data_IF_567795047490
#
_entry.id   IF_567795047490
#
_cell.length_a   1.000
_cell.length_b   1.000
_cell.length_c   1.000
_cell.angle_alpha   90.00
_cell.angle_beta   90.00
_cell.angle_gamma   90.00
#
_symmetry.space_group_name_H-M   'P 1'
#
loop_
_entity.id
_entity.type
_entity.pdbx_description
1 polymer ?
#
# COMPACT_ATOMS: atom_id res chain seq x y z
N UNK A 1 -64.67 45.49 3.15
CA UNK A 1 -64.37 44.29 2.92
C UNK A 1 -63.69 44.32 1.40
N UNK A 2 -63.78 44.47 0.29
CA UNK A 2 -62.65 44.67 -0.67
C UNK A 2 -61.06 44.58 -0.63
N UNK A 3 -61.05 45.29 0.34
CA UNK A 3 -59.21 46.65 0.83
C UNK A 3 -58.65 45.40 1.24
N UNK A 4 -59.24 44.08 2.25
CA UNK A 4 -58.43 43.70 3.29
C UNK A 4 -58.16 42.47 1.85
N UNK A 5 -58.95 42.39 1.15
CA UNK A 5 -58.85 40.82 0.32
C UNK A 5 -57.77 41.18 -0.97
N UNK A 6 -57.90 42.19 -1.47
CA UNK A 6 -56.62 42.79 -2.21
C UNK A 6 -55.63 42.54 -1.94
N UNK A 7 -55.41 43.12 -0.24
CA UNK A 7 -53.94 43.39 0.34
C UNK A 7 -53.60 41.77 0.52
N UNK A 8 -54.67 40.93 0.87
CA UNK A 8 -53.81 39.74 0.89
C UNK A 8 -53.55 39.06 -0.53
N UNK A 9 -54.22 39.34 -1.60
CA UNK A 9 -53.47 38.70 -2.96
C UNK A 9 -52.08 39.26 -3.10
N UNK A 10 -51.69 40.88 -2.91
CA UNK A 10 -50.41 41.34 -3.14
C UNK A 10 -49.96 40.56 -2.01
N UNK A 11 -49.94 40.34 -0.81
CA UNK A 11 -49.41 39.82 0.20
C UNK A 11 -48.96 38.49 -0.30
N UNK A 12 -49.51 37.81 -1.37
CA UNK A 12 -49.46 36.24 -1.59
C UNK A 12 -48.62 36.08 -2.52
N UNK A 13 -48.79 37.32 -3.67
CA UNK A 13 -47.71 37.01 -4.74
C UNK A 13 -46.88 37.35 -4.55
N UNK A 14 -46.12 38.69 -3.64
CA UNK A 14 -45.06 38.96 -2.98
C UNK A 14 -44.15 37.37 -2.69
N UNK A 15 -44.84 36.34 -1.46
CA UNK A 15 -44.56 35.36 -0.93
C UNK A 15 -43.86 34.76 -1.87
N UNK A 16 -44.56 34.43 -3.23
CA UNK A 16 -44.59 33.77 -4.00
C UNK A 16 -43.56 33.78 -4.96
N UNK A 17 -43.60 35.37 -5.13
CA UNK A 17 -42.39 35.48 -5.88
C UNK A 17 -40.71 35.58 -5.16
N UNK A 18 -41.27 35.64 -3.70
CA UNK A 18 -39.41 35.70 -2.93
C UNK A 18 -39.39 34.20 -3.05
N UNK A 19 -40.61 33.21 -3.27
CA UNK A 19 -40.26 31.93 -2.63
C UNK A 19 -39.33 31.33 -4.37
N UNK A 20 -39.82 31.82 -5.46
CA UNK A 20 -39.56 31.24 -6.99
C UNK A 20 -37.99 31.85 -7.17
N UNK A 21 -37.73 33.21 -6.62
CA UNK A 21 -36.35 33.56 -6.51
C UNK A 21 -35.58 32.95 -5.43
N UNK A 22 -35.82 32.93 -4.42
CA UNK A 22 -34.70 31.69 -3.72
C UNK A 22 -34.74 30.39 -4.21
N UNK A 23 -36.09 29.61 -4.76
CA UNK A 23 -35.49 28.48 -5.59
C UNK A 23 -34.35 28.67 -6.96
N UNK A 24 -34.81 29.96 -7.47
CA UNK A 24 -33.86 30.09 -8.71
C UNK A 24 -31.84 30.71 -8.42
N UNK A 25 -32.46 31.23 -7.02
CA UNK A 25 -30.89 31.32 -6.59
C UNK A 25 -30.12 30.23 -5.37
N UNK A 26 -30.86 29.51 -5.22
CA UNK A 26 -30.73 27.94 -4.82
C UNK A 26 -30.32 27.09 -5.83
N UNK A 27 -30.98 26.81 -6.98
CA UNK A 27 -30.23 26.47 -8.53
C UNK A 27 -28.91 26.95 -9.18
N UNK A 28 -28.61 28.43 -9.48
CA UNK A 28 -28.07 29.04 -9.26
C UNK A 28 -26.21 28.42 -8.79
N UNK A 29 -26.75 28.75 -7.12
CA UNK A 29 -25.62 28.05 -5.93
C UNK A 29 -25.00 26.50 -6.42
N UNK A 30 -26.13 26.11 -6.47
CA UNK A 30 -26.08 24.90 -7.02
C UNK A 30 -25.26 24.19 -8.50
N UNK A 31 -25.42 24.73 -8.95
CA UNK A 31 -24.91 25.06 -10.56
C UNK A 31 -23.68 25.08 -10.42
N UNK A 32 -23.27 26.32 -9.59
CA UNK A 32 -22.02 26.61 -9.35
C UNK A 32 -20.78 26.17 -8.62
N UNK A 33 -21.34 25.33 -7.66
CA UNK A 33 -21.24 23.88 -6.80
C UNK A 33 -20.87 23.03 -7.57
N UNK A 34 -21.67 22.38 -8.56
CA UNK A 34 -21.60 21.52 -9.59
C UNK A 34 -20.50 21.75 -10.53
N UNK A 35 -20.35 22.42 -11.03
CA UNK A 35 -18.80 23.06 -12.20
C UNK A 35 -17.68 23.29 -11.18
N UNK A 36 -17.64 23.71 -9.79
CA UNK A 36 -16.61 23.66 -8.80
C UNK A 36 -15.95 22.79 -8.99
N UNK A 37 -16.82 21.30 -8.31
CA UNK A 37 -16.64 19.85 -8.33
C UNK A 37 -16.84 19.17 -9.73
N UNK A 38 -16.72 19.70 -10.75
CA UNK A 38 -16.22 18.74 -12.06
C UNK A 38 -15.01 19.20 -12.19
N UNK A 39 -14.58 20.44 -12.02
CA UNK A 39 -13.37 21.44 -12.26
C UNK A 39 -12.65 20.07 -11.71
N UNK A 40 -12.82 20.13 -10.30
CA UNK A 40 -11.64 19.09 -9.21
C UNK A 40 -11.82 17.93 -9.35
N UNK A 41 -12.89 17.06 -9.88
CA UNK A 41 -12.67 15.51 -11.10
C UNK A 41 -11.93 15.90 -11.79
N UNK A 42 -11.98 16.72 -12.92
CA UNK A 42 -11.32 16.79 -14.02
C UNK A 42 -9.68 16.87 -13.75
N UNK A 43 -9.45 17.98 -12.64
CA UNK A 43 -7.90 18.20 -12.34
C UNK A 43 -7.43 17.19 -11.80
N UNK A 44 -8.34 15.71 -11.32
CA UNK A 44 -8.08 14.23 -10.59
C UNK A 44 -7.56 13.76 -11.61
N UNK A 45 -8.67 13.69 -12.87
CA UNK A 45 -7.64 12.88 -13.86
C UNK A 45 -7.05 13.04 -14.92
N UNK A 46 -6.53 14.53 -15.03
CA UNK A 46 -5.67 14.70 -15.42
C UNK A 46 -4.64 14.11 -14.56
N UNK A 47 -4.00 14.14 -13.20
CA UNK A 47 -3.40 13.92 -12.63
C UNK A 47 -3.07 12.35 -12.68
N UNK A 48 -4.17 11.51 -12.72
CA UNK A 48 -3.98 10.69 -12.54
C UNK A 48 -3.57 10.16 -14.27
N UNK A 49 -3.71 10.69 -15.25
CA UNK A 49 -3.60 10.10 -16.23
C UNK A 49 -1.53 10.59 -16.53
N UNK A 50 -1.52 12.01 -16.39
CA UNK A 50 0.17 12.20 -16.12
C UNK A 50 0.80 11.01 -15.45
N UNK A 51 0.18 10.27 -13.91
CA UNK A 51 0.86 9.31 -13.08
C UNK A 51 1.08 8.04 -14.30
N UNK A 52 0.06 7.83 -15.15
CA UNK A 52 -0.26 6.28 -15.53
C UNK A 52 1.03 6.83 -16.76
N UNK A 53 1.26 7.79 -17.40
CA UNK A 53 2.17 7.83 -18.58
C UNK A 53 3.33 8.57 -18.27
N UNK A 54 3.58 8.32 -17.18
CA UNK A 54 5.35 8.46 -16.21
C UNK A 54 5.67 7.44 -15.89
N UNK A 55 4.40 6.30 -15.83
CA UNK A 55 4.57 5.11 -15.21
C UNK A 55 5.24 4.05 -16.95
N UNK A 56 3.77 4.25 -17.44
CA UNK A 56 4.78 3.76 -19.09
C UNK A 56 5.64 3.83 -19.28
N UNK A 57 6.62 5.29 -19.35
CA UNK A 57 8.05 5.52 -19.49
C UNK A 57 8.89 5.45 -18.84
N UNK A 58 8.78 4.98 -17.51
CA UNK A 58 9.72 4.34 -16.66
C UNK A 58 9.59 2.46 -16.72
N UNK A 59 8.09 2.31 -17.34
CA UNK A 59 8.37 0.68 -17.05
C UNK A 59 9.78 0.39 -18.31
N UNK A 60 10.03 1.35 -19.34
CA UNK A 60 10.94 0.68 -20.34
C UNK A 60 12.34 1.40 -19.96
N UNK A 61 12.89 2.52 -18.85
CA UNK A 61 14.19 2.67 -18.35
C UNK A 61 14.85 1.39 -18.19
N UNK A 62 15.77 1.80 -18.18
CA UNK A 62 17.23 3.15 -18.81
C UNK A 62 17.12 3.16 -20.52
N UNK A 63 16.90 4.40 -20.89
CA UNK A 63 17.08 4.61 -22.03
C UNK A 63 18.42 4.09 -22.73
N UNK A 64 19.34 4.56 -21.64
CA UNK A 64 20.82 4.77 -22.63
C UNK A 64 20.84 3.61 -21.87
N UNK A 65 21.60 2.14 -22.81
CA UNK A 65 21.72 0.97 -22.02
C UNK A 65 23.64 0.93 -22.82
N UNK A 66 24.32 1.59 -22.75
CA UNK A 66 25.82 1.44 -23.37
C UNK A 66 26.05 0.89 -21.62
N UNK A 67 27.36 -0.06 -21.78
CA UNK A 67 28.23 -1.44 -20.62
C UNK A 67 28.68 0.05 -19.86
N UNK A 68 28.98 1.17 -19.97
CA UNK A 68 29.68 2.24 -19.05
C UNK A 68 28.65 2.62 -17.75
N UNK A 69 27.40 2.50 -17.98
CA UNK A 69 26.45 2.56 -17.09
C UNK A 69 25.89 1.64 -16.25
N UNK A 70 25.72 1.75 -15.56
CA UNK A 70 25.30 0.42 -14.45
C UNK A 70 24.14 0.61 -13.35
N UNK A 71 23.17 0.03 -12.44
CA UNK A 71 22.28 0.75 -11.61
C UNK A 71 23.56 1.30 -10.15
N UNK A 72 24.69 1.50 -10.30
CA UNK A 72 24.92 1.96 -9.35
C UNK A 72 25.78 3.39 -9.67
N UNK A 73 25.74 3.58 -11.64
CA UNK A 73 26.71 4.77 -12.29
C UNK A 73 25.71 4.86 -13.60
N UNK A 74 24.35 5.29 -13.40
CA UNK A 74 23.11 5.45 -14.25
C UNK A 74 23.57 6.31 -15.16
N UNK A 75 22.97 7.05 -16.40
CA UNK A 75 23.08 8.25 -17.69
C UNK A 75 22.60 9.17 -16.54
N UNK A 76 23.29 10.66 -16.35
CA UNK A 76 22.92 11.82 -16.37
C UNK A 76 21.44 11.94 -16.80
N UNK A 77 21.11 11.91 -17.94
CA UNK A 77 20.04 12.07 -18.35
C UNK A 77 18.79 11.32 -17.88
N UNK A 78 19.30 9.49 -18.00
CA UNK A 78 17.83 9.00 -16.98
C UNK A 78 17.63 8.90 -15.48
N UNK A 79 18.64 9.44 -14.86
CA UNK A 79 18.72 10.40 -13.38
C UNK A 79 17.92 11.15 -13.37
N UNK A 80 17.41 12.55 -14.39
CA UNK A 80 16.88 13.98 -14.28
C UNK A 80 15.34 13.33 -14.91
N UNK A 81 15.37 12.34 -16.19
CA UNK A 81 14.08 12.07 -16.36
C UNK A 81 13.40 11.19 -15.28
N UNK A 82 14.04 10.52 -14.15
CA UNK A 82 13.37 9.75 -13.40
C UNK A 82 12.85 10.52 -12.42
N UNK A 83 13.56 10.98 -11.85
CA UNK A 83 13.39 12.33 -10.59
C UNK A 83 12.40 13.19 -11.34
N UNK A 84 12.26 13.47 -12.15
CA UNK A 84 11.35 14.44 -12.81
C UNK A 84 9.64 13.34 -12.75
N UNK A 85 9.70 12.25 -13.37
CA UNK A 85 8.47 11.29 -13.06
C UNK A 85 8.21 10.95 -11.84
N UNK A 86 9.01 10.96 -11.32
CA UNK A 86 8.57 10.38 -9.70
C UNK A 86 8.05 11.32 -8.96
N UNK A 87 7.97 12.55 -8.95
CA UNK A 87 7.47 13.43 -8.56
C UNK A 87 6.12 13.40 -7.98
N UNK A 88 5.13 13.01 -8.92
CA UNK A 88 3.68 12.61 -8.98
C UNK A 88 3.47 11.35 -7.83
N UNK A 89 4.13 10.89 -7.80
CA UNK A 89 4.29 8.85 -7.40
C UNK A 89 3.67 9.14 -6.02
N UNK A 90 2.99 8.07 -5.70
CA UNK A 90 3.18 7.40 -4.20
C UNK A 90 3.94 6.00 -3.60
N UNK A 91 4.34 5.80 -2.78
CA UNK A 91 5.02 4.71 -2.27
C UNK A 91 4.46 3.23 -2.95
N UNK A 92 2.82 3.48 -3.46
CA UNK A 92 1.86 2.32 -4.16
C UNK A 92 2.55 2.57 -5.49
N UNK A 93 2.50 3.60 -6.33
CA UNK A 93 2.23 3.65 -7.79
C UNK A 93 3.93 3.46 -8.02
N UNK A 94 4.98 3.35 -6.80
CA UNK A 94 5.80 2.80 -7.06
C UNK A 94 6.34 1.53 -7.49
N UNK A 95 5.42 0.57 -6.58
CA UNK A 95 5.25 -0.84 -6.46
C UNK A 95 4.62 -1.18 -7.83
N UNK A 96 3.46 -0.33 -8.41
CA UNK A 96 3.41 -1.06 -9.33
C UNK A 96 4.06 -1.05 -10.86
N UNK A 97 4.69 0.10 -10.59
CA UNK A 97 5.93 0.57 -11.54
C UNK A 97 7.30 -1.09 -11.29
N UNK A 98 7.39 -1.30 -10.26
CA UNK A 98 8.25 -2.37 -10.08
C UNK A 98 7.56 -4.07 -10.57
N UNK A 99 6.24 -3.76 -10.59
CA UNK A 99 5.78 -5.28 -11.17
C UNK A 99 5.84 -5.12 -12.66
N UNK A 100 4.98 -4.06 -13.29
CA UNK A 100 5.44 -3.87 -14.86
C UNK A 100 6.29 -3.59 -15.39
N UNK A 101 7.63 -3.47 -14.65
CA UNK A 101 9.18 -3.61 -15.04
C UNK A 101 9.71 -5.19 -14.88
N UNK A 102 8.70 -6.08 -13.91
CA UNK A 102 9.16 -7.42 -14.19
C UNK A 102 7.87 -8.40 -14.58
N UNK A 103 7.15 -7.58 -15.47
CA UNK A 103 6.62 -7.88 -16.56
C UNK A 103 7.14 -8.15 -17.56
N UNK A 104 7.73 -6.63 -17.56
CA UNK A 104 8.37 -6.42 -19.19
C UNK A 104 9.98 -7.11 -18.85
N UNK A 105 9.90 -7.91 -17.86
CA UNK A 105 11.65 -9.03 -18.20
C UNK A 105 12.62 -8.17 -17.64
N UNK A 106 12.06 -7.06 -16.72
CA UNK A 106 13.54 -6.18 -16.23
C UNK A 106 13.79 -6.58 -15.44
N UNK A 107 14.92 -5.80 -14.48
CA UNK A 107 15.22 -5.65 -13.06
C UNK A 107 13.86 -4.63 -12.56
N UNK A 108 13.50 -4.79 -11.60
CA UNK A 108 12.43 -3.73 -10.64
C UNK A 108 13.30 -2.30 -10.41
N UNK A 109 14.53 -1.61 -10.24
CA UNK A 109 15.05 -0.79 -10.10
C UNK A 109 14.95 -0.07 -11.36
N UNK A 110 14.41 1.19 -11.67
CA UNK A 110 14.32 1.70 -13.17
C UNK A 110 15.48 2.27 -13.62
N UNK A 111 16.81 2.50 -12.98
CA UNK A 111 17.67 2.45 -13.71
C UNK A 111 18.85 1.75 -13.46
N UNK A 112 18.25 0.03 -13.77
CA UNK A 112 19.04 -0.99 -13.91
C UNK A 112 18.89 -1.19 -15.18
N UNK A 113 19.83 -1.69 -16.54
CA UNK A 113 19.05 -1.98 -17.38
C UNK A 113 19.32 -3.92 -17.85
N UNK A 114 19.48 -4.48 -16.47
CA UNK A 114 20.01 -5.82 -16.82
C UNK A 114 18.79 -6.73 -16.38
N UNK A 115 18.21 -7.34 -16.57
CA UNK A 115 16.71 -8.50 -16.66
C UNK A 115 16.65 -8.95 -14.91
N UNK A 116 15.33 -9.11 -14.48
CA UNK A 116 15.26 -9.54 -13.36
C UNK A 116 15.93 -11.18 -13.14
N UNK A 117 16.08 -11.59 -12.11
CA UNK A 117 16.43 -12.83 -11.42
C UNK A 117 15.46 -14.13 -12.06
N UNK A 118 15.59 -14.74 -13.04
CA UNK A 118 14.67 -16.05 -12.95
C UNK A 118 14.95 -17.42 -11.94
N UNK A 119 13.78 -17.94 -11.14
CA UNK A 119 14.11 -19.24 -10.41
C UNK A 119 13.50 -19.86 -10.53
N UNK A 120 14.67 -21.02 -11.41
CA UNK A 120 14.27 -22.91 -11.21
C UNK A 120 13.46 -23.12 -10.38
N UNK A 121 12.13 -23.82 -10.65
CA UNK A 121 11.56 -24.36 -9.76
C UNK A 121 9.77 -24.11 -9.79
N UNK A 122 8.95 -24.57 -8.84
CA UNK A 122 7.68 -23.96 -8.99
C UNK A 122 6.85 -23.92 -7.29
N UNK A 123 8.04 -24.33 -6.50
CA UNK A 123 7.49 -23.67 -4.94
C UNK A 123 7.03 -22.17 -5.01
N UNK A 124 6.42 -21.31 -3.94
CA UNK A 124 6.01 -20.37 -3.74
C UNK A 124 7.08 -19.81 -3.33
N UNK A 125 7.97 -20.15 -2.50
CA UNK A 125 9.13 -19.76 -1.60
C UNK A 125 10.40 -19.60 -1.95
N UNK A 126 11.29 -19.19 -1.86
CA UNK A 126 12.91 -19.48 -2.15
C UNK A 126 13.87 -19.42 -0.74
N UNK A 127 14.85 -19.98 -0.32
CA UNK A 127 15.67 -19.88 0.20
C UNK A 127 16.50 -18.90 -0.06
N UNK A 128 16.95 -18.02 0.11
CA UNK A 128 18.20 -16.98 -0.45
C UNK A 128 19.74 -17.42 0.09
N UNK A 129 20.99 -17.13 -0.51
CA UNK A 129 21.77 -17.58 -0.10
C UNK A 129 22.19 -17.27 1.38
N UNK A 130 21.80 -15.74 1.97
CA UNK A 130 21.48 -15.50 2.92
C UNK A 130 21.26 -16.21 4.16
N UNK A 131 20.00 -17.49 4.03
CA UNK A 131 19.54 -18.06 4.76
C UNK A 131 17.98 -17.37 5.13
N UNK A 132 17.87 -16.70 4.12
CA UNK A 132 16.29 -15.83 4.46
C UNK A 132 15.15 -16.72 3.41
N UNK A 133 14.24 -16.78 3.95
CA UNK A 133 13.01 -17.44 3.07
C UNK A 133 12.09 -16.31 2.81
N UNK A 134 12.23 -16.54 1.44
CA UNK A 134 11.77 -14.76 0.35
C UNK A 134 10.50 -15.09 -0.44
N UNK A 135 9.61 -15.33 -0.87
CA UNK A 135 8.32 -15.39 -1.85
C UNK A 135 9.40 -15.18 -2.38
N UNK A 136 9.28 -16.57 -4.05
CA UNK A 136 9.84 -15.95 -5.19
C UNK A 136 9.57 -15.11 -5.93
N UNK A 137 8.18 -14.58 -5.92
CA UNK A 137 8.18 -13.37 -6.83
C UNK A 137 8.87 -12.66 -6.20
N UNK A 138 8.74 -12.09 -5.20
CA UNK A 138 9.63 -10.56 -4.85
C UNK A 138 11.60 -11.11 -4.90
N UNK A 139 12.06 -12.17 -5.22
CA UNK A 139 13.02 -12.27 -5.52
C UNK A 139 13.84 -12.24 -6.91
N UNK A 140 12.43 -12.57 -7.78
CA UNK A 140 12.26 -12.64 -9.10
C UNK A 140 12.45 -11.03 -9.58
N UNK A 141 11.71 -9.87 -8.85
CA UNK A 141 11.82 -8.73 -9.42
C UNK A 141 13.07 -8.20 -9.30
N UNK A 142 14.24 -8.71 -8.81
CA UNK A 142 15.24 -7.96 -8.79
C UNK A 142 16.99 -8.56 -9.73
N UNK A 143 17.63 -7.99 -10.34
CA UNK A 143 18.54 -8.37 -10.60
C UNK A 143 19.45 -9.11 -9.39
N UNK A 144 19.72 -8.28 -8.57
CA UNK A 144 20.47 -8.04 -7.43
C UNK A 144 20.06 -7.23 -6.14
N UNK A 145 20.06 -8.11 -4.45
CA UNK A 145 19.99 -7.18 -3.50
C UNK A 145 20.17 -5.93 -3.10
N UNK A 146 21.39 -5.59 -3.54
CA UNK A 146 21.94 -4.07 -4.06
C UNK A 146 20.96 -3.36 -5.11
N UNK A 147 20.25 -3.54 -5.95
CA UNK A 147 19.08 -3.14 -6.99
C UNK A 147 17.62 -2.91 -6.05
N UNK A 148 17.49 -4.36 -4.80
CA UNK A 148 16.33 -3.93 -4.19
C UNK A 148 16.44 -2.82 -3.09
N UNK A 149 17.85 -3.02 -2.28
CA UNK A 149 18.19 -1.70 -1.30
C UNK A 149 17.74 -0.16 -2.13
N UNK A 150 18.49 0.08 -3.39
CA UNK A 150 18.25 0.57 -4.32
C UNK A 150 16.81 1.39 -4.40
N UNK A 151 16.24 0.35 -4.38
CA UNK A 151 14.71 0.92 -5.20
C UNK A 151 13.83 0.72 -3.53
N UNK A 152 14.28 0.64 -2.90
CA UNK A 152 13.43 0.74 -1.46
C UNK A 152 13.65 1.92 -0.89
N UNK A 153 15.47 2.59 -1.03
CA UNK A 153 15.56 3.81 -0.73
C UNK A 153 14.97 4.79 -1.78
N UNK A 154 14.80 4.77 -2.87
CA UNK A 154 13.85 5.69 -3.41
C UNK A 154 12.11 5.51 -2.62
N UNK A 155 11.40 4.30 -2.80
CA UNK A 155 10.59 4.06 -2.26
C UNK A 155 10.17 5.33 -0.96
N UNK A 156 10.83 4.58 -0.11
CA UNK A 156 10.77 5.48 1.17
C UNK A 156 10.46 6.90 1.67
N UNK A 157 11.46 7.83 0.52
CA UNK A 157 11.61 8.80 -0.04
C UNK A 157 10.05 9.53 -0.51
N UNK A 158 9.10 8.62 -1.35
CA UNK A 158 7.58 9.53 -1.77
C UNK A 158 6.96 9.44 -0.95
N UNK A 159 6.38 10.14 -0.87
CA UNK A 159 4.65 11.13 -0.11
C UNK A 159 4.36 10.11 -0.18
N UNK A 160 3.02 9.99 0.78
CA UNK A 160 1.81 9.40 0.72
C UNK A 160 0.36 9.54 0.13
N UNK A 161 0.37 11.07 0.18
CA UNK A 161 -0.63 11.66 -0.06
C UNK A 161 -1.07 11.77 -1.28
N UNK A 162 -1.97 11.47 -2.11
CA UNK A 162 -2.21 11.57 -3.47
C UNK A 162 -1.73 12.70 -4.36
N UNK A 163 -1.18 12.99 -5.52
CA UNK A 163 -0.31 14.18 -6.28
C UNK A 163 -1.09 15.34 -6.35
N UNK A 164 -2.69 15.27 -6.22
CA UNK A 164 -4.04 16.07 -6.39
C UNK A 164 -3.82 16.81 -5.21
N UNK A 165 -3.56 16.18 -4.00
CA UNK A 165 -3.58 17.07 -2.67
C UNK A 165 -2.03 17.87 -2.11
N UNK A 166 -1.38 17.25 -3.00
CA UNK A 166 -0.03 18.16 -2.75
C UNK A 166 0.11 19.49 -3.85
N UNK A 167 -0.18 19.19 -4.74
CA UNK A 167 -0.34 20.49 -5.43
C UNK A 167 0.52 20.53 -6.60
N UNK A 168 0.75 21.11 -7.74
CA UNK A 168 1.64 21.00 -8.74
C UNK A 168 3.32 21.49 -8.37
N UNK A 169 3.50 22.15 -7.46
CA UNK A 169 4.82 22.39 -6.74
C UNK A 169 5.36 21.83 -5.62
N UNK A 170 5.06 20.39 -5.41
CA UNK A 170 5.72 19.28 -4.84
C UNK A 170 7.14 19.17 -5.06
N UNK A 171 7.94 19.49 -4.38
CA UNK A 171 9.45 19.56 -4.85
C UNK A 171 10.11 18.38 -3.80
N UNK A 172 9.48 17.70 -3.93
CA UNK A 172 10.35 16.46 -3.59
C UNK A 172 11.69 15.63 -3.66
N UNK A 173 12.72 16.78 -3.49
CA UNK A 173 13.81 16.38 -4.03
C UNK A 173 14.23 14.48 -3.35
N UNK A 174 14.26 13.74 -4.51
CA UNK A 174 14.65 12.10 -4.66
C UNK A 174 16.25 12.45 -4.79
N UNK A 175 16.75 11.57 -3.42
CA UNK A 175 17.78 11.46 -3.79
C UNK A 175 18.38 9.45 -3.98
N UNK A 176 19.00 9.42 -4.55
CA UNK A 176 20.02 7.62 -5.19
C UNK A 176 20.51 7.52 -4.12
N UNK A 177 20.36 6.04 -3.84
CA UNK A 177 21.35 5.57 -3.36
C UNK A 177 23.07 5.52 -3.62
N UNK A 178 23.95 6.09 -3.44
CA UNK A 178 25.46 6.04 -3.52
C UNK A 178 25.75 4.76 -2.61
N UNK A 179 26.31 3.94 -3.77
CA UNK A 179 27.06 2.55 -2.71
C UNK A 179 28.95 3.16 -2.62
N UNK A 180 28.77 4.25 -1.87
CA UNK A 180 30.17 4.50 -1.52
C UNK A 180 30.88 2.96 -0.54
N UNK A 181 31.16 2.08 -1.39
CA UNK A 181 32.52 1.32 -0.75
C UNK A 181 33.06 1.75 -0.31
N UNK A 182 33.46 3.06 -0.61
CA UNK A 182 35.38 3.19 -0.60
C UNK A 182 35.02 4.22 0.97
N UNK A 183 33.60 4.66 1.40
CA UNK A 183 33.52 5.29 2.81
C UNK A 183 33.36 4.79 4.02
N UNK A 184 33.11 2.85 3.92
CA UNK A 184 33.37 2.33 5.20
C UNK A 184 34.40 2.54 6.14
N UNK A 185 33.80 3.74 7.12
CA UNK A 185 34.95 3.86 8.06
C UNK A 185 35.43 2.26 8.83
N UNK A 186 36.79 2.31 9.02
CA UNK A 186 37.38 0.99 9.80
C UNK A 186 36.66 0.66 11.14
N UNK A 187 35.60 1.90 12.06
CA UNK A 187 34.63 1.74 12.56
C UNK A 187 33.67 1.35 12.31
N UNK A 188 32.96 1.13 11.24
CA UNK A 188 31.90 0.87 10.97
C UNK A 188 32.08 -0.72 10.00
N UNK A 189 33.13 -0.92 9.55
CA UNK A 189 33.84 -2.49 9.33
C UNK A 189 34.00 -3.03 10.87
N UNK A 190 34.58 -2.75 11.54
CA UNK A 190 34.95 -3.26 12.94
C UNK A 190 32.90 -3.24 13.50
N UNK A 191 32.43 -2.16 13.66
CA UNK A 191 30.94 -2.90 14.24
C UNK A 191 29.96 -3.62 13.76
N UNK A 192 30.29 -4.24 12.07
CA UNK A 192 29.54 -4.89 11.57
C UNK A 192 30.58 -6.62 12.06
N UNK A 193 31.34 -6.57 12.38
CA UNK A 193 32.28 -7.94 12.85
C UNK A 193 31.86 -7.91 14.23
N UNK A 194 31.75 -6.99 15.03
CA UNK A 194 31.49 -7.43 16.22
C UNK A 194 29.68 -7.64 16.47
N UNK A 195 29.00 -7.20 15.57
CA UNK A 195 27.55 -7.60 15.38
C UNK A 195 27.66 -8.96 15.23
N UNK A 196 28.34 -9.41 14.21
CA UNK A 196 28.56 -10.65 13.64
C UNK A 196 28.55 -11.69 14.91
N UNK A 197 30.05 -11.52 15.29
CA UNK A 197 30.49 -12.14 16.20
C UNK A 197 29.52 -12.43 17.95
N UNK A 198 28.60 -11.72 17.50
CA UNK A 198 27.61 -11.72 18.79
C UNK A 198 26.41 -12.78 18.46
N UNK A 199 25.89 -12.68 16.98
CA UNK A 199 25.49 -13.80 16.35
C UNK A 199 25.71 -14.85 17.11
N UNK A 200 26.86 -15.26 16.40
CA UNK A 200 27.73 -16.63 16.50
C UNK A 200 27.61 -17.08 17.89
N UNK A 201 28.31 -15.63 18.64
CA UNK A 201 27.72 -16.22 20.07
C UNK A 201 26.42 -16.71 21.06
N UNK A 202 25.55 -16.02 20.35
CA UNK A 202 24.55 -16.49 20.53
C UNK A 202 23.77 -17.92 19.86
N UNK A 203 23.91 -18.05 19.02
CA UNK A 203 24.16 -19.51 18.35
C UNK A 203 25.09 -20.62 19.04
N UNK A 204 26.05 -20.28 19.61
CA UNK A 204 26.72 -21.42 20.06
C UNK A 204 26.26 -21.47 21.63
N UNK A 205 25.96 -20.71 22.10
CA UNK A 205 24.91 -20.36 23.53
C UNK A 205 23.68 -21.71 23.46
N UNK A 206 23.04 -21.37 22.29
CA UNK A 206 21.76 -21.94 21.71
C UNK A 206 22.52 -23.27 21.62
N UNK A 207 23.46 -23.69 21.40
CA UNK A 207 23.74 -25.28 20.90
C UNK A 207 24.53 -26.06 22.45
N UNK A 208 25.31 -25.27 22.69
CA UNK A 208 25.48 -25.77 24.42
C UNK A 208 24.37 -26.13 25.27
N UNK A 209 23.33 -25.12 25.43
CA UNK A 209 22.41 -25.36 25.69
C UNK A 209 21.32 -26.55 25.68
N UNK A 210 21.45 -26.60 24.20
CA UNK A 210 20.69 -27.97 23.30
C UNK A 210 21.38 -29.24 23.90
N UNK A 211 22.91 -29.34 24.52
CA UNK A 211 23.46 -30.39 24.77
C UNK A 211 23.55 -30.73 25.91
N UNK A 212 23.29 -29.47 27.05
CA UNK A 212 22.86 -29.62 28.58
C UNK A 212 21.90 -30.38 28.51
N UNK A 213 20.64 -30.21 28.05
CA UNK A 213 19.25 -30.76 28.06
C UNK A 213 19.43 -32.17 27.81
N UNK A 214 20.52 -32.48 26.65
CA UNK A 214 19.97 -33.56 26.19
C UNK A 214 20.83 -34.46 27.11
N UNK A 215 22.19 -34.02 27.97
CA UNK A 215 22.70 -34.60 29.16
C UNK A 215 21.96 -34.90 30.56
N UNK A 216 21.16 -33.99 30.82
CA UNK A 216 20.00 -33.92 31.30
C UNK A 216 18.82 -35.14 30.97
N UNK A 217 19.09 -35.77 29.98
CA UNK A 217 17.72 -36.90 29.66
C UNK A 217 16.98 -36.13 29.40
N UNK A 218 16.70 -34.72 29.13
CA UNK A 218 15.24 -34.43 28.15
C UNK A 218 15.54 -34.24 26.77
N UNK A 219 15.26 -35.58 26.27
CA UNK A 219 14.98 -35.26 24.75
C UNK A 219 13.93 -34.28 24.28
N UNK A 220 14.06 -33.76 23.48
CA UNK A 220 13.00 -32.59 22.81
C UNK A 220 12.17 -33.69 22.10
N UNK A 221 10.49 -33.21 21.84
CA UNK A 221 9.59 -34.03 21.72
C UNK A 221 9.89 -34.71 19.90
N UNK A 222 11.60 -34.37 19.65
CA UNK A 222 11.23 -35.45 18.33
C UNK A 222 12.70 -36.50 18.53
N UNK A 223 13.26 -36.99 19.35
CA UNK A 223 14.30 -38.38 19.19
C UNK A 223 14.04 -38.99 20.06
N UNK A 224 13.04 -39.39 20.58
CA UNK A 224 12.31 -41.32 20.76
C UNK A 224 11.80 -41.69 19.66
N UNK A 225 12.12 -42.54 18.78
CA UNK A 225 11.99 -43.32 17.82
C UNK A 225 10.99 -44.63 18.38
N UNK A 226 11.56 -44.24 19.83
CA UNK A 226 10.46 -46.25 20.46
C UNK A 226 8.98 -45.68 21.33
N UNK A 227 8.64 -44.66 20.82
CA UNK A 227 6.88 -44.23 21.40
C UNK A 227 6.19 -43.17 20.83
N UNK A 228 6.24 -44.10 19.00
CA UNK A 228 5.68 -43.10 18.22
C UNK A 228 3.70 -43.82 18.27
N UNK A 229 2.87 -43.11 19.26
CA UNK A 229 1.57 -43.42 19.57
C UNK A 229 0.70 -43.24 17.95
N UNK A 230 0.37 -44.04 17.48
CA UNK A 230 -0.57 -43.58 15.70
C UNK A 230 -1.73 -43.15 16.35
N UNK A 231 -1.71 -42.03 16.24
CA UNK A 231 -2.85 -40.54 16.16
C UNK A 231 -3.72 -41.03 15.04
N UNK A 232 -4.64 -41.77 14.97
CA UNK A 232 -5.36 -41.91 13.96
C UNK A 232 -6.69 -40.04 14.30
N UNK A 233 -6.70 -39.19 13.66
CA UNK A 233 -7.39 -38.27 13.34
C UNK A 233 -8.43 -38.44 12.61
N UNK A 234 -9.38 -39.07 13.15
CA UNK A 234 -11.00 -39.05 12.28
C UNK A 234 -11.61 -37.71 12.42
N UNK A 235 -11.73 -36.92 11.56
CA UNK A 235 -12.44 -35.69 11.45
C UNK A 235 -13.97 -35.78 12.22
N UNK A 236 -14.38 -35.17 13.02
CA UNK A 236 -15.34 -35.35 13.64
C UNK A 236 -16.43 -34.49 12.76
N UNK A 237 -17.70 -34.94 12.36
CA UNK A 237 -18.60 -33.75 11.99
C UNK A 237 -19.02 -33.15 12.94
N UNK A 238 -19.10 -32.33 12.23
CA UNK A 238 -19.50 -30.64 13.12
C UNK A 238 -21.12 -30.44 12.68
N UNK A 239 -22.21 -31.10 13.30
CA UNK A 239 -23.42 -30.09 12.82
C UNK A 239 -23.45 -28.68 13.02
N UNK A 240 -23.95 -28.06 11.94
CA UNK A 240 -23.89 -26.91 11.84
C UNK A 240 -24.62 -26.46 13.00
N UNK A 241 -24.40 -25.34 13.78
CA UNK A 241 -25.50 -24.71 14.62
C UNK A 241 -26.51 -24.25 14.34
N UNK A 242 -27.96 -25.01 14.43
CA UNK A 242 -29.38 -24.14 14.75
C UNK A 242 -29.37 -23.27 14.31
N UNK A 243 -30.14 -22.42 13.31
CA UNK A 243 -30.22 -20.67 13.31
C UNK A 243 -31.12 -20.84 14.44
N UNK A 244 -29.63 -19.51 15.11
CA UNK A 244 -31.03 -19.26 16.14
C UNK A 244 -32.63 -18.81 16.48
N UNK A 245 -33.24 -19.43 17.41
CA UNK A 245 -34.82 -19.19 17.25
C UNK A 245 -34.83 -17.46 17.68
N UNK A 246 -35.24 -16.81 15.88
CA UNK A 246 -35.37 -15.47 16.40
C UNK A 246 -37.02 -14.82 16.78
N UNK A 247 -37.76 -16.07 17.42
CA UNK A 247 -39.21 -15.99 17.97
C UNK A 247 -39.25 -14.87 19.02
N UNK A 248 -37.93 -14.67 19.75
CA UNK A 248 -38.02 -14.14 20.95
C UNK A 248 -37.74 -12.15 20.51
N UNK A 249 -37.13 -12.00 19.00
CA UNK A 249 -36.50 -10.68 18.67
C UNK A 249 -37.00 -9.92 18.22
N UNK A 250 -37.60 -8.54 19.25
CA UNK A 250 -38.25 -7.74 18.76
C UNK A 250 -37.69 -6.83 17.10
N UNK A 251 -38.52 -6.10 17.00
CA UNK A 251 -37.95 -5.49 15.24
C UNK A 251 -37.44 -4.63 15.99
N UNK A 252 -37.34 -3.85 17.23
CA UNK A 252 -36.73 -3.02 17.40
C UNK A 252 -35.07 -2.72 18.49
N UNK A 253 -34.77 -4.27 18.30
CA UNK A 253 -33.40 -4.86 19.03
C UNK A 253 -32.40 -4.19 18.69
N UNK A 254 -32.28 -3.65 17.09
CA UNK A 254 -31.51 -2.84 16.68
C UNK A 254 -31.16 -1.54 17.12
N UNK A 255 -32.10 -1.21 17.82
CA UNK A 255 -32.13 0.69 17.90
C UNK A 255 -31.48 0.42 19.52
N UNK A 256 -31.36 -0.26 20.50
CA UNK A 256 -30.49 -0.65 21.63
C UNK A 256 -29.61 -0.12 21.34
N UNK A 257 -28.46 1.10 21.98
CA UNK A 257 -27.22 1.06 22.24
C UNK A 257 -26.90 1.43 23.77
N UNK A 258 -26.39 0.70 24.70
CA UNK A 258 -25.79 0.65 25.71
C UNK A 258 -27.06 0.99 26.86
N UNK A 259 -28.46 0.28 26.49
CA UNK A 259 -29.78 0.21 27.27
C UNK A 259 -30.66 1.68 27.26
N UNK A 260 -30.25 2.16 26.51
CA UNK A 260 -31.24 3.06 26.04
C UNK A 260 -31.73 2.76 24.28
N UNK A 261 -33.07 2.84 24.54
CA UNK A 261 -33.73 3.25 22.83
C UNK A 261 -33.95 4.14 22.44
N UNK A 262 -33.83 4.67 21.39
CA UNK A 262 -33.80 6.10 20.12
C UNK A 262 -35.12 5.67 19.57
N UNK A 263 -35.89 6.49 19.44
CA UNK A 263 -37.00 6.47 18.23
C UNK A 263 -36.49 7.43 17.42
N UNK A 264 -36.37 7.16 16.38
CA UNK A 264 -36.32 7.86 14.58
C UNK A 264 -37.21 8.49 14.52
N UNK A 265 -37.32 9.79 14.10
CA UNK A 265 -38.43 9.85 13.46
C UNK A 265 -38.52 9.75 11.82
N UNK A 266 -39.51 8.63 11.21
CA UNK A 266 -39.53 7.89 10.29
C UNK A 266 -39.63 9.42 9.12
N UNK A 267 -38.58 9.74 7.90
CA UNK A 267 -39.15 10.70 7.02
C UNK A 267 -39.86 10.13 6.39
N UNK A 268 -41.05 11.21 6.09
CA UNK A 268 -41.81 10.65 4.84
C UNK A 268 -41.46 10.62 3.72
N UNK A 269 -41.43 8.89 2.98
CA UNK A 269 -40.57 9.19 1.53
C UNK A 269 -41.98 10.01 0.62
N UNK A 270 -41.58 10.88 0.39
CA UNK A 270 -42.84 11.76 -0.84
C UNK A 270 -42.32 10.26 -2.32
N UNK A 271 -43.98 10.09 -2.35
CA UNK A 271 -44.41 9.95 -3.79
C UNK A 271 -44.52 10.64 -5.06
#
# INVERSE_FOLDING_TARGET
MHSIEAKQTQLKSILKNSVLERGERAESDAREIAIRQARLFQLRKEMESEILESLVVLSWYPLVRDPIYSASNPAPSDVSGFKTHLRYFRPSDYDDLIEERTVNDLCGYVLCPKPGRKVAGIGKYKITPSGDIVKREDYERWCSPACAKRALFVKVQLDERAAWDRGRNSDGQIDLLEEDRSKDSEADRAARAMRDLRVDEQRKAAKDYAALARERGSYGVGDSNDAKVKVVLREKEINAPMPEDTSGRSDHDHLLIEGRKFDLPLRPREG
#
